data_IF_609795820262
#
_entry.id   IF_609795820262
#
_cell.length_a   1.000
_cell.length_b   1.000
_cell.length_c   1.000
_cell.angle_alpha   90.00
_cell.angle_beta   90.00
_cell.angle_gamma   90.00
#
_symmetry.space_group_name_H-M   'P 1'
#
loop_
_entity.id
_entity.type
_entity.pdbx_description
1 polymer ?
#
# COMPACT_ATOMS: atom_id res chain seq x y z
N UNK A 1 5.77 42.13 -49.75
CA UNK A 1 4.24 43.10 -49.04
C UNK A 1 3.43 42.15 -48.63
N UNK A 2 2.55 41.98 -47.42
CA UNK A 2 1.65 41.85 -46.81
C UNK A 2 0.35 43.06 -47.37
N UNK A 3 0.13 42.68 -48.04
CA UNK A 3 -1.42 43.54 -48.67
C UNK A 3 -2.59 44.41 -47.82
N UNK A 4 -2.39 45.50 -47.80
CA UNK A 4 -2.85 46.60 -46.93
C UNK A 4 -4.08 46.44 -47.19
N UNK A 5 -5.08 45.17 -47.37
CA UNK A 5 -6.43 45.46 -47.23
C UNK A 5 -6.93 44.28 -46.15
N UNK A 6 -5.87 43.33 -45.90
CA UNK A 6 -5.35 42.22 -45.40
C UNK A 6 -5.48 42.65 -43.65
N UNK A 7 -4.55 44.00 -43.40
CA UNK A 7 -4.36 44.26 -41.86
C UNK A 7 -5.25 45.02 -41.98
N UNK A 8 -6.10 45.69 -42.57
CA UNK A 8 -7.36 46.72 -42.66
C UNK A 8 -8.53 45.82 -41.79
N UNK A 9 -8.73 44.58 -42.52
CA UNK A 9 -9.51 43.63 -42.02
C UNK A 9 -9.51 43.11 -40.80
N UNK A 10 -8.23 42.94 -40.56
CA UNK A 10 -7.86 42.42 -39.18
C UNK A 10 -7.86 43.39 -38.06
N UNK A 11 -7.49 44.75 -38.41
CA UNK A 11 -7.86 45.87 -37.77
C UNK A 11 -8.76 45.94 -37.04
N UNK A 12 -10.22 45.85 -38.24
CA UNK A 12 -11.26 45.67 -37.85
C UNK A 12 -11.70 44.87 -37.23
N UNK A 13 -11.85 43.54 -37.48
CA UNK A 13 -12.00 42.34 -36.25
C UNK A 13 -11.91 42.36 -34.68
N UNK A 14 -9.93 43.27 -35.00
CA UNK A 14 -9.75 43.36 -33.29
C UNK A 14 -10.91 44.36 -32.66
N UNK A 15 -11.21 45.34 -33.11
CA UNK A 15 -12.13 46.68 -32.55
C UNK A 15 -14.23 46.20 -32.78
N UNK A 16 -14.09 45.01 -32.88
CA UNK A 16 -15.36 44.27 -32.76
C UNK A 16 -15.85 43.84 -31.03
N UNK A 17 -16.83 44.49 -31.16
CA UNK A 17 -16.82 44.18 -29.46
C UNK A 17 -17.48 42.62 -29.19
N UNK A 18 -16.67 41.74 -29.34
CA UNK A 18 -16.62 40.28 -28.93
C UNK A 18 -16.25 39.94 -27.57
N UNK A 19 -15.86 41.40 -27.06
CA UNK A 19 -15.61 41.56 -25.51
C UNK A 19 -17.20 41.53 -24.98
N UNK A 20 -17.96 42.10 -24.57
CA UNK A 20 -19.37 42.18 -23.91
C UNK A 20 -20.01 40.86 -24.64
N UNK A 21 -19.88 39.72 -25.33
CA UNK A 21 -20.40 38.37 -25.55
C UNK A 21 -19.98 37.98 -25.24
N UNK A 22 -18.52 37.55 -24.79
CA UNK A 22 -17.63 37.07 -24.26
C UNK A 22 -18.21 37.28 -22.70
N UNK A 23 -18.59 38.70 -22.14
CA UNK A 23 -18.40 38.78 -20.69
C UNK A 23 -19.93 38.42 -20.23
N UNK A 24 -20.78 38.71 -21.36
CA UNK A 24 -22.40 38.08 -21.15
C UNK A 24 -21.83 36.88 -20.90
N UNK A 25 -21.06 35.70 -21.92
CA UNK A 25 -21.24 34.23 -21.47
C UNK A 25 -20.24 33.77 -20.28
N UNK A 26 -19.40 34.43 -19.57
CA UNK A 26 -18.45 34.34 -18.78
C UNK A 26 -19.68 34.94 -17.62
N UNK A 27 -20.41 35.71 -17.67
CA UNK A 27 -21.44 35.52 -16.99
C UNK A 27 -22.58 34.70 -16.54
N UNK A 28 -23.11 34.31 -17.47
CA UNK A 28 -24.32 32.90 -17.61
C UNK A 28 -23.18 31.96 -16.85
N UNK A 29 -22.05 31.59 -17.30
CA UNK A 29 -21.92 30.29 -16.60
C UNK A 29 -21.33 30.32 -15.04
N UNK A 30 -20.79 31.79 -15.05
CA UNK A 30 -20.29 31.98 -13.40
C UNK A 30 -21.80 32.04 -12.63
N UNK A 31 -22.66 32.27 -13.42
CA UNK A 31 -24.30 32.18 -12.05
C UNK A 31 -25.33 31.17 -12.57
N UNK A 32 -24.11 30.17 -13.34
CA UNK A 32 -24.97 29.11 -13.12
C UNK A 32 -23.93 28.17 -12.42
N UNK A 33 -22.68 28.38 -12.03
CA UNK A 33 -21.79 27.55 -11.49
C UNK A 33 -21.96 28.26 -9.69
N UNK A 34 -22.25 29.10 -9.85
CA UNK A 34 -22.65 30.26 -8.36
C UNK A 34 -24.23 29.18 -7.63
N UNK A 35 -25.35 29.31 -9.00
CA UNK A 35 -26.45 28.70 -8.48
C UNK A 35 -26.07 27.31 -7.89
N UNK A 36 -25.48 26.51 -8.55
CA UNK A 36 -25.14 25.11 -8.39
C UNK A 36 -23.83 25.30 -7.36
N UNK A 37 -23.18 25.66 -6.74
CA UNK A 37 -22.81 25.76 -5.60
C UNK A 37 -23.37 26.29 -4.37
N UNK A 38 -24.60 26.87 -4.47
CA UNK A 38 -24.82 27.53 -3.16
C UNK A 38 -26.27 26.64 -3.16
N UNK A 39 -26.28 25.35 -3.64
CA UNK A 39 -27.02 24.02 -3.71
C UNK A 39 -26.15 22.99 -3.04
N UNK A 40 -24.96 23.12 -3.74
CA UNK A 40 -23.49 22.37 -3.09
C UNK A 40 -22.50 22.59 -1.85
N UNK A 41 -22.89 24.02 -1.62
CA UNK A 41 -21.72 24.35 0.01
C UNK A 41 -22.63 24.05 1.17
N UNK A 42 -23.55 23.85 1.38
CA UNK A 42 -24.45 22.89 1.71
C UNK A 42 -24.49 20.66 1.97
N UNK A 43 -23.82 20.40 0.74
CA UNK A 43 -23.49 19.27 0.29
C UNK A 43 -22.00 18.92 0.38
N UNK A 44 -21.42 20.04 1.08
CA UNK A 44 -19.89 19.48 1.06
C UNK A 44 -19.25 18.66 2.44
N UNK A 45 -20.48 17.80 2.85
CA UNK A 45 -20.55 16.77 3.93
C UNK A 45 -21.15 15.52 3.15
N UNK A 46 -21.55 15.27 2.08
CA UNK A 46 -21.99 14.06 1.83
C UNK A 46 -22.27 13.92 -0.04
N UNK A 47 -21.19 14.12 -0.84
CA UNK A 47 -21.16 13.59 -1.97
C UNK A 47 -19.62 11.96 -2.13
N UNK A 48 -19.87 11.17 -1.55
CA UNK A 48 -19.26 9.92 -2.08
C UNK A 48 -18.51 9.78 -3.41
N UNK A 49 -17.30 9.76 -3.65
CA UNK A 49 -16.30 9.66 -5.00
C UNK A 49 -16.03 11.15 -4.95
N UNK A 50 -15.54 12.05 -4.47
CA UNK A 50 -14.46 13.16 -4.69
C UNK A 50 -13.20 12.23 -4.42
N UNK A 51 -11.88 12.45 -5.20
CA UNK A 51 -10.90 11.78 -4.82
C UNK A 51 -10.07 12.14 -4.25
N UNK A 52 -9.84 10.96 -3.02
CA UNK A 52 -8.71 11.49 -1.91
C UNK A 52 -7.62 12.05 -2.89
N UNK A 53 -7.56 13.38 -2.31
CA UNK A 53 -7.07 14.16 -2.64
C UNK A 53 -4.99 14.26 -2.28
N UNK A 54 -4.69 13.02 -2.94
CA UNK A 54 -3.06 13.01 -3.04
C UNK A 54 -2.49 12.64 -1.73
N UNK A 55 -3.46 12.27 -0.67
CA UNK A 55 -2.49 11.82 0.39
C UNK A 55 -2.43 10.12 0.30
N UNK A 56 -1.25 10.05 -0.03
CA UNK A 56 -0.51 8.30 -0.08
C UNK A 56 -1.05 7.01 0.87
N UNK A 57 -1.47 7.81 2.36
CA UNK A 57 -2.32 7.30 2.82
C UNK A 57 -3.08 8.02 4.23
N UNK A 58 -4.52 8.20 3.48
CA UNK A 58 -5.52 8.89 4.15
C UNK A 58 -6.06 8.15 4.95
N UNK A 59 -6.65 9.36 6.14
CA UNK A 59 -7.19 9.04 7.00
C UNK A 59 -9.27 8.61 6.88
N UNK A 60 -9.43 7.36 7.14
CA UNK A 60 -10.74 6.93 6.93
C UNK A 60 -11.87 7.08 8.03
N UNK A 61 -13.00 8.24 8.39
CA UNK A 61 -13.63 8.54 9.05
C UNK A 61 -14.80 7.33 9.39
N UNK A 62 -15.39 6.58 8.88
CA UNK A 62 -16.45 5.88 8.97
C UNK A 62 -16.31 4.14 8.69
N UNK A 63 -17.23 3.86 9.74
CA UNK A 63 -17.45 1.84 9.56
C UNK A 63 -17.33 1.87 7.48
N UNK A 64 -18.28 2.39 6.87
CA UNK A 64 -18.65 1.96 5.34
C UNK A 64 -17.40 2.74 4.66
N UNK A 65 -16.43 3.79 5.05
CA UNK A 65 -15.77 4.39 4.13
C UNK A 65 -14.45 2.90 4.43
N UNK A 66 -14.17 2.09 5.37
CA UNK A 66 -13.12 1.38 5.91
C UNK A 66 -13.43 0.03 4.52
N UNK A 67 -14.99 -0.24 4.13
CA UNK A 67 -15.71 -1.66 4.11
C UNK A 67 -15.78 -1.21 2.34
N UNK A 68 -16.02 0.03 2.23
CA UNK A 68 -15.36 0.57 0.81
C UNK A 68 -14.03 0.42 0.29
N UNK A 69 -13.02 0.90 1.33
CA UNK A 69 -12.01 1.23 0.76
C UNK A 69 -11.52 -0.68 0.74
N UNK A 70 -11.38 -1.29 1.41
CA UNK A 70 -11.42 -2.82 1.10
C UNK A 70 -11.66 -4.00 0.22
N UNK A 71 -13.04 -3.50 -0.71
CA UNK A 71 -13.28 -4.13 -1.59
C UNK A 71 -13.14 -3.68 -3.13
N UNK A 72 -12.90 -2.05 -3.07
CA UNK A 72 -12.43 -1.75 -4.16
C UNK A 72 -11.22 -1.88 -4.29
N UNK A 73 -10.03 -2.28 -3.55
CA UNK A 73 -8.95 -2.40 -3.89
C UNK A 73 -8.14 -4.22 -3.59
N UNK A 74 -7.53 -4.47 -4.81
CA UNK A 74 -7.35 -5.91 -4.81
C UNK A 74 -6.17 -6.18 -3.37
N UNK A 75 -5.75 -5.17 -3.10
CA UNK A 75 -4.46 -4.80 -1.81
C UNK A 75 -4.66 -3.96 -1.47
N UNK A 76 -5.05 -3.96 0.21
CA UNK A 76 -5.21 -2.77 0.90
C UNK A 76 -4.36 -3.27 2.57
N UNK A 77 -3.79 -2.09 2.76
CA UNK A 77 -3.47 -2.24 4.15
C UNK A 77 -4.12 -1.33 4.85
N UNK A 78 -4.77 -1.52 6.13
CA UNK A 78 -5.44 -0.67 6.90
C UNK A 78 -5.29 -0.93 8.54
N UNK A 79 -4.65 0.67 8.51
CA UNK A 79 -3.72 0.73 10.57
C UNK A 79 -5.44 1.52 11.34
N UNK A 80 -5.45 0.79 12.42
CA UNK A 80 -5.83 0.67 13.21
C UNK A 80 -5.63 1.69 14.68
N UNK A 81 -6.11 3.10 14.60
CA UNK A 81 -4.98 3.25 15.21
C UNK A 81 -6.01 3.94 16.13
N UNK A 82 -5.16 4.86 17.33
CA UNK A 82 -5.93 6.06 18.29
C UNK A 82 -4.90 6.90 18.29
N UNK A 83 -4.95 8.25 18.35
CA UNK A 83 -3.78 9.30 18.42
C UNK A 83 -3.41 9.27 20.11
N UNK A 84 -4.33 8.65 21.12
CA UNK A 84 -4.20 8.49 22.61
C UNK A 84 -2.70 7.95 22.95
N UNK A 85 -2.27 7.12 22.24
CA UNK A 85 -1.24 5.86 21.77
C UNK A 85 0.07 5.98 21.18
N UNK A 86 0.75 6.75 21.93
CA UNK A 86 2.27 7.36 21.32
C UNK A 86 2.87 5.28 20.16
N UNK A 87 2.57 4.22 20.84
CA UNK A 87 2.94 3.59 19.65
C UNK A 87 2.09 3.13 18.37
N UNK A 88 0.74 3.84 18.79
CA UNK A 88 0.07 4.18 16.65
C UNK A 88 0.80 5.25 15.96
N UNK A 89 1.53 6.48 16.63
CA UNK A 89 2.15 7.39 15.97
C UNK A 89 3.63 7.12 15.53
N UNK A 90 4.03 5.81 16.54
CA UNK A 90 5.18 4.98 15.47
C UNK A 90 4.79 4.21 14.46
N UNK A 91 3.87 3.66 14.49
CA UNK A 91 3.48 2.64 13.14
C UNK A 91 2.84 3.63 12.18
N UNK A 92 2.55 4.62 12.46
CA UNK A 92 1.91 5.38 11.51
C UNK A 92 2.88 5.91 10.65
N UNK A 93 3.72 6.45 11.18
CA UNK A 93 5.15 7.06 10.25
C UNK A 93 6.01 5.54 9.55
N UNK A 94 5.95 4.55 10.23
CA UNK A 94 6.54 3.69 9.63
C UNK A 94 5.63 2.74 8.39
N UNK A 95 4.45 3.13 8.41
CA UNK A 95 3.75 2.48 7.51
C UNK A 95 3.50 4.27 6.12
N UNK A 96 3.97 5.46 6.50
CA UNK A 96 4.07 6.23 5.79
C UNK A 96 5.10 5.95 5.17
N UNK A 97 6.41 5.82 5.52
CA UNK A 97 7.19 5.56 4.67
C UNK A 97 7.11 4.15 3.99
N UNK A 98 6.35 2.94 4.36
CA UNK A 98 6.00 2.37 3.24
C UNK A 98 5.29 2.22 2.09
N UNK A 99 4.08 2.82 2.01
CA UNK A 99 3.42 3.66 1.52
C UNK A 99 3.43 4.47 0.22
N UNK A 100 4.66 5.47 0.61
CA UNK A 100 5.29 6.06 -0.38
C UNK A 100 6.38 5.43 -1.33
N UNK A 101 6.62 3.93 -0.84
CA UNK A 101 7.32 2.79 -1.75
C UNK A 101 6.51 1.61 -2.83
N UNK A 102 5.33 1.43 -1.70
CA UNK A 102 4.58 0.58 -2.66
C UNK A 102 3.45 1.01 -2.70
N UNK A 103 2.92 1.80 -4.07
CA UNK A 103 2.01 2.42 -4.66
C UNK A 103 1.19 1.21 -5.66
N UNK A 104 1.32 -0.09 -5.83
CA UNK A 104 0.59 -1.06 -5.66
C UNK A 104 0.05 -1.35 -4.53
N UNK A 105 -0.05 -0.90 -3.08
CA UNK A 105 -1.21 -1.46 -2.53
C UNK A 105 -1.27 -0.29 -2.30
N UNK A 106 -3.01 0.06 -1.61
CA UNK A 106 -3.62 1.02 -0.76
C UNK A 106 -3.35 0.66 0.57
N UNK A 107 -2.92 1.98 1.13
CA UNK A 107 -2.75 2.01 2.67
C UNK A 107 -3.89 3.18 3.17
N UNK A 108 -4.54 2.94 4.71
CA UNK A 108 -5.74 3.48 5.20
C UNK A 108 -5.37 3.39 6.20
N UNK A 109 -5.30 4.83 7.22
CA UNK A 109 -5.52 5.04 8.49
C UNK A 109 -7.18 4.67 8.89
N UNK A 110 -7.32 4.58 10.02
CA UNK A 110 -8.71 4.77 10.89
C UNK A 110 -8.55 4.87 12.33
N UNK A 111 -9.13 5.63 12.91
CA UNK A 111 -9.83 5.73 14.48
C UNK A 111 -10.80 4.95 14.77
N UNK A 112 -9.93 3.88 15.94
CA UNK A 112 -10.56 2.78 16.25
C UNK A 112 -12.47 3.81 16.78
N UNK A 113 -12.39 4.55 17.61
CA UNK A 113 -12.98 5.86 18.20
C UNK A 113 -14.20 5.85 16.89
N UNK A 114 -13.80 6.26 15.18
CA UNK A 114 -14.83 5.90 14.09
C UNK A 114 -15.52 5.41 13.67
N UNK A 115 -14.52 4.36 13.90
CA UNK A 115 -15.13 2.51 13.32
C UNK A 115 -15.47 1.60 14.65
N UNK A 116 -16.25 1.66 15.17
CA UNK A 116 -16.41 0.96 16.79
C UNK A 116 -16.87 -0.92 15.89
N UNK A 117 -17.69 -0.48 14.88
CA UNK A 117 -18.16 -2.02 14.27
C UNK A 117 -17.37 -2.68 13.45
N UNK A 118 -16.54 -2.24 13.09
CA UNK A 118 -15.23 -2.85 12.23
C UNK A 118 -14.05 -3.32 13.46
N UNK A 119 -14.13 -2.14 14.38
CA UNK A 119 -12.77 -2.54 15.40
C UNK A 119 -13.68 -4.15 16.11
N UNK A 120 -15.14 -4.21 16.31
CA UNK A 120 -15.56 -4.97 17.19
C UNK A 120 -15.76 -6.45 16.58
N UNK A 121 -15.74 -6.14 15.02
CA UNK A 121 -16.00 -7.43 14.18
C UNK A 121 -14.83 -7.88 13.48
N UNK A 122 -13.24 -7.26 13.69
CA UNK A 122 -12.37 -7.69 13.51
C UNK A 122 -11.92 -8.23 14.86
N UNK A 123 -12.45 -7.97 16.18
CA UNK A 123 -11.73 -8.34 17.04
C UNK A 123 -11.03 -7.94 17.35
N UNK A 124 -10.42 -6.34 17.33
CA UNK A 124 -9.09 -5.44 17.55
C UNK A 124 -9.49 -5.05 18.95
N UNK A 125 -8.70 -6.00 19.88
CA UNK A 125 -8.48 -5.54 21.75
C UNK A 125 -7.37 -4.62 21.90
N UNK A 126 -6.22 -4.85 20.81
CA UNK A 126 -4.76 -4.12 21.33
C UNK A 126 -4.69 -2.97 19.86
N UNK A 127 -3.94 -1.75 20.63
CA UNK A 127 -3.66 -1.38 19.64
C UNK A 127 -1.92 -0.84 19.75
N UNK A 128 -1.09 0.02 18.63
CA UNK A 128 -1.68 -0.37 17.14
C UNK A 128 -2.14 -1.87 16.49
N UNK A 129 -3.16 -1.74 15.90
CA UNK A 129 -3.40 -3.18 15.10
C UNK A 129 -3.48 -3.11 13.71
N UNK A 130 -2.66 -3.37 12.12
CA UNK A 130 -2.53 -3.46 11.15
C UNK A 130 -3.48 -4.43 10.68
N UNK A 131 -3.88 -4.61 9.67
CA UNK A 131 -4.36 -5.67 8.86
C UNK A 131 -4.72 -5.62 7.09
N UNK A 132 -3.76 -6.56 7.11
CA UNK A 132 -3.91 -6.69 5.33
C UNK A 132 -4.68 -7.88 4.71
N UNK A 133 -5.38 -7.21 3.85
CA UNK A 133 -6.46 -7.33 2.62
C UNK A 133 -5.86 -7.47 1.66
N UNK A 134 -6.12 -8.98 1.08
CA UNK A 134 -5.97 -9.29 -0.53
C UNK A 134 -7.73 -9.33 -0.94
N UNK A 135 -8.32 -9.21 -1.84
CA UNK A 135 -9.44 -8.94 -2.41
C UNK A 135 -10.71 -9.31 -1.37
N UNK A 136 -10.79 -8.37 -0.27
CA UNK A 136 -11.40 -8.15 0.78
C UNK A 136 -11.08 -9.29 1.97
N UNK A 137 -10.44 -10.61 1.37
CA UNK A 137 -10.33 -11.08 2.53
C UNK A 137 -9.06 -10.93 3.49
N UNK A 138 -9.47 -10.77 4.90
CA UNK A 138 -8.04 -10.64 5.73
C UNK A 138 -6.73 -11.33 5.55
N UNK A 139 -5.61 -11.03 5.43
CA UNK A 139 -4.40 -12.53 5.05
C UNK A 139 -3.55 -12.41 6.67
N UNK A 140 -2.92 -11.13 6.82
CA UNK A 140 -2.22 -10.82 8.07
C UNK A 140 -2.58 -9.78 8.73
N UNK A 141 -1.90 -10.07 9.80
CA UNK A 141 -3.10 -9.39 10.83
C UNK A 141 -1.43 -9.26 12.05
N UNK A 142 -0.87 -7.72 12.35
CA UNK A 142 0.02 -7.36 13.01
C UNK A 142 -0.62 -6.36 14.26
N UNK A 143 -0.34 -7.04 15.57
CA UNK A 143 -1.55 -6.81 16.71
C UNK A 143 0.29 -5.76 17.36
N UNK A 144 0.07 -4.73 17.76
CA UNK A 144 0.88 -4.02 18.22
C UNK A 144 2.59 -3.96 17.60
N UNK A 145 3.57 -4.34 18.19
CA UNK A 145 4.81 -4.81 17.18
C UNK A 145 5.24 -6.35 17.93
N UNK A 146 4.47 -6.98 17.92
CA UNK A 146 4.37 -8.46 17.64
C UNK A 146 4.80 -9.10 16.44
N UNK A 147 6.27 -9.47 17.07
CA UNK A 147 7.06 -9.83 15.56
C UNK A 147 7.37 -9.87 14.64
N UNK A 148 7.69 -7.86 15.01
CA UNK A 148 8.29 -7.11 14.27
C UNK A 148 9.65 -6.68 15.36
N UNK A 149 9.53 -6.73 16.41
CA UNK A 149 10.77 -6.61 17.58
C UNK A 149 11.48 -7.58 16.73
N UNK A 150 12.93 -7.58 16.55
CA UNK A 150 13.88 -8.21 16.57
C UNK A 150 14.96 -8.39 18.03
N UNK A 151 15.04 -7.40 19.03
CA UNK A 151 15.65 -6.90 19.77
C UNK A 151 15.29 -7.23 21.32
N UNK A 152 13.57 -7.35 21.55
CA UNK A 152 12.98 -7.42 22.96
C UNK A 152 12.91 -5.93 23.36
N UNK A 153 12.77 -5.18 22.49
CA UNK A 153 13.07 -3.49 23.26
C UNK A 153 11.35 -3.33 23.03
N UNK A 154 10.04 -2.77 23.95
CA UNK A 154 9.16 -2.25 24.21
C UNK A 154 8.47 -1.67 23.40
N UNK A 155 8.44 -1.74 22.08
CA UNK A 155 7.98 -0.72 20.64
C UNK A 155 8.10 0.39 20.95
N UNK A 156 8.86 1.36 22.02
CA UNK A 156 8.95 2.28 22.14
C UNK A 156 9.18 2.99 21.28
N UNK A 157 10.86 2.35 21.33
CA UNK A 157 11.88 3.20 20.21
C UNK A 157 11.44 2.75 18.54
N UNK A 158 10.58 2.17 18.62
CA UNK A 158 9.89 1.23 17.13
C UNK A 158 10.80 0.56 16.67
N UNK A 159 10.43 -0.46 15.82
CA UNK A 159 10.57 -1.07 14.44
C UNK A 159 11.37 -1.05 13.31
N UNK A 160 12.13 -1.64 12.74
CA UNK A 160 12.55 -1.44 11.40
C UNK A 160 11.64 -1.90 10.49
N UNK A 161 10.98 -1.19 9.79
CA UNK A 161 9.97 -1.37 8.49
C UNK A 161 10.90 -2.26 7.62
N UNK A 162 11.90 -2.54 7.46
CA UNK A 162 12.16 -4.02 6.79
C UNK A 162 11.89 -5.32 7.00
N UNK A 163 11.38 -5.50 8.56
CA UNK A 163 11.14 -6.57 9.40
C UNK A 163 9.48 -6.81 8.61
N UNK A 164 9.10 -5.88 8.89
CA UNK A 164 7.65 -5.42 8.73
C UNK A 164 7.18 -5.64 6.77
N UNK A 165 7.94 -5.09 5.84
CA UNK A 165 8.05 -5.39 4.76
C UNK A 165 8.45 -6.72 4.53
N UNK A 166 9.55 -7.61 4.54
CA UNK A 166 9.62 -9.06 4.49
C UNK A 166 7.95 -9.65 4.99
N UNK A 167 7.51 -9.28 6.16
CA UNK A 167 6.34 -10.29 6.45
C UNK A 167 5.10 -9.99 5.60
N UNK A 168 5.41 -8.99 5.16
CA UNK A 168 3.81 -8.88 4.46
C UNK A 168 4.02 -8.94 2.92
N UNK A 169 5.26 -9.22 2.58
CA UNK A 169 5.50 -9.92 1.07
C UNK A 169 5.69 -11.02 1.56
N UNK A 170 6.38 -11.95 2.46
CA UNK A 170 5.83 -13.62 2.64
C UNK A 170 4.18 -13.44 2.98
N UNK A 171 3.37 -13.01 3.14
CA UNK A 171 1.71 -13.00 3.61
C UNK A 171 1.33 -12.68 1.79
N UNK A 172 1.89 -12.41 0.92
CA UNK A 172 1.56 -11.89 -0.07
C UNK A 172 0.66 -10.61 -0.67
N UNK A 173 0.71 -9.79 0.68
CA UNK A 173 -0.26 -8.29 0.56
C UNK A 173 1.05 -7.73 -0.04
N UNK A 174 2.08 -7.48 0.05
CA UNK A 174 3.11 -7.02 -0.78
C UNK A 174 3.83 -7.67 -2.00
N UNK A 175 4.10 -7.38 -3.22
CA UNK A 175 4.32 -8.11 -4.08
C UNK A 175 6.04 -8.41 -4.45
N UNK A 176 6.93 -7.45 -4.03
CA UNK A 176 8.06 -7.90 -3.95
C UNK A 176 8.81 -6.84 -2.25
N UNK A 177 10.01 -7.08 -1.81
CA UNK A 177 10.85 -6.20 -0.99
C UNK A 177 11.20 -5.01 -1.67
N UNK A 178 11.03 -3.94 -1.54
CA UNK A 178 11.90 -2.43 -2.06
C UNK A 178 12.61 -1.78 -1.29
N UNK A 179 12.32 -1.51 0.14
CA UNK A 179 12.60 -1.08 1.28
C UNK A 179 14.21 -2.17 1.65
N UNK A 180 15.66 -1.26 0.90
CA UNK A 180 16.78 -2.15 1.13
C UNK A 180 17.21 -3.28 0.15
N UNK A 181 17.07 -3.23 -1.40
CA UNK A 181 17.93 -3.33 -2.27
C UNK A 181 19.42 -3.91 -2.19
N UNK A 182 19.30 -4.98 -1.82
CA UNK A 182 20.83 -5.16 -1.32
C UNK A 182 20.43 -6.82 -1.13
N UNK A 183 20.72 -7.77 -1.73
CA UNK A 183 20.57 -8.62 -1.81
C UNK A 183 19.50 -9.65 -2.41
N UNK A 184 19.48 -10.17 -3.09
CA UNK A 184 19.40 -11.23 -4.01
C UNK A 184 18.13 -12.47 -3.37
N UNK A 185 17.29 -12.45 -3.83
CA UNK A 185 16.27 -13.76 -4.19
C UNK A 185 14.78 -13.38 -4.43
N UNK A 186 14.67 -13.13 -6.25
CA UNK A 186 13.33 -13.31 -6.50
C UNK A 186 13.05 -14.56 -6.61
N UNK A 187 11.79 -15.08 -5.67
CA UNK A 187 11.13 -16.41 -5.88
C UNK A 187 9.84 -16.11 -5.54
N UNK A 188 8.88 -15.14 -5.92
CA UNK A 188 7.52 -15.56 -6.17
C UNK A 188 7.02 -16.33 -6.82
N UNK A 189 6.77 -17.32 -6.17
CA UNK A 189 6.08 -18.41 -7.16
C UNK A 189 4.57 -17.92 -7.08
N UNK A 190 3.95 -18.10 -8.23
CA UNK A 190 2.76 -17.89 -8.18
C UNK A 190 2.19 -19.53 -8.32
N UNK A 191 1.71 -20.48 -7.22
CA UNK A 191 1.26 -21.55 -7.18
C UNK A 191 -0.29 -20.89 -7.78
N UNK A 192 -0.70 -21.26 -8.94
CA UNK A 192 -1.90 -21.62 -9.40
C UNK A 192 -2.72 -22.58 -9.14
N UNK A 193 -3.10 -22.67 -7.77
CA UNK A 193 -4.24 -23.89 -7.61
C UNK A 193 -5.14 -23.99 -8.51
N UNK A 194 -4.90 -25.11 -8.78
CA UNK A 194 -5.93 -26.23 -9.77
C UNK A 194 -5.72 -27.32 -9.80
N UNK A 195 -6.78 -27.86 -8.61
CA UNK A 195 -7.03 -28.89 -8.42
C UNK A 195 -8.16 -29.73 -9.42
N UNK A 196 -7.04 -30.69 -10.10
CA UNK A 196 -7.96 -32.24 -10.65
C UNK A 196 -7.14 -33.39 -11.20
N UNK A 197 -7.67 -34.53 -10.06
CA UNK A 197 -7.20 -35.46 -10.42
C UNK A 197 -6.69 -36.61 -11.60
N UNK A 198 -5.59 -37.87 -10.37
CA UNK A 198 -5.39 -38.86 -10.53
C UNK A 198 -4.28 -39.51 -12.18
N UNK A 199 -3.55 -39.87 -11.81
CA UNK A 199 -3.05 -40.97 -12.57
C UNK A 199 -1.42 -41.10 -13.12
N UNK A 200 -0.81 -41.76 -12.31
CA UNK A 200 0.17 -42.77 -12.85
C UNK A 200 1.38 -42.00 -13.84
N UNK A 201 2.72 -41.97 -13.59
CA UNK A 201 3.74 -43.32 -14.18
C UNK A 201 5.01 -42.41 -15.18
N UNK A 202 6.08 -41.84 -14.94
CA UNK A 202 7.26 -42.60 -15.91
C UNK A 202 7.92 -41.15 -16.15
N UNK A 203 9.46 -41.79 -15.25
CA UNK A 203 10.56 -41.79 -16.33
C UNK A 203 11.63 -40.80 -15.92
N UNK A 204 12.67 -40.64 -15.24
CA UNK A 204 13.36 -39.79 -15.87
C UNK A 204 14.89 -39.57 -14.78
N UNK A 205 15.27 -41.06 -14.73
CA UNK A 205 16.98 -40.72 -13.97
C UNK A 205 18.03 -40.83 -15.03
N UNK A 206 18.78 -39.55 -14.37
CA UNK A 206 20.20 -39.00 -14.43
C UNK A 206 20.55 -38.10 -14.17
N UNK A 207 21.62 -37.85 -12.99
CA UNK A 207 22.78 -38.49 -12.95
C UNK A 207 24.11 -37.55 -11.65
N UNK A 208 24.33 -38.44 -10.46
CA UNK A 208 25.07 -38.19 -10.00
C UNK A 208 26.91 -38.11 -10.51
N UNK A 209 27.67 -37.16 -10.90
CA UNK A 209 28.77 -37.51 -10.98
C UNK A 209 29.74 -37.09 -9.73
N UNK A 210 31.02 -38.33 -9.82
CA UNK A 210 31.95 -38.10 -8.64
C UNK A 210 33.14 -37.62 -8.85
N UNK A 211 33.74 -36.99 -8.30
CA UNK A 211 35.26 -37.07 -7.91
C UNK A 211 36.05 -35.90 -8.93
N UNK A 212 36.88 -34.80 -8.40
CA UNK A 212 38.48 -35.29 -8.89
C UNK A 212 39.17 -34.71 -7.23
N UNK A 213 39.65 -35.26 -7.23
CA UNK A 213 40.78 -35.27 -5.92
C UNK A 213 42.29 -35.17 -5.75
N UNK A 214 43.14 -34.06 -5.09
CA UNK A 214 44.47 -34.76 -4.77
C UNK A 214 45.07 -33.22 -4.01
N UNK A 215 46.12 -33.46 -2.92
CA UNK A 215 46.43 -33.99 -2.02
C UNK A 215 47.43 -32.90 -1.44
N UNK A 216 47.46 -32.90 0.31
CA UNK A 216 48.56 -32.79 1.04
C UNK A 216 48.26 -32.46 2.75
N UNK A 217 48.54 -32.91 2.97
CA UNK A 217 49.55 -33.28 4.45
C UNK A 217 48.81 -32.34 5.68
N UNK A 218 48.86 -32.69 6.89
CA UNK A 218 49.30 -33.91 7.54
C UNK A 218 48.54 -34.91 9.26
N UNK A 219 48.22 -35.78 9.00
CA UNK A 219 47.82 -36.78 10.11
C UNK A 219 48.95 -36.14 11.56
N UNK A 220 48.11 -35.76 12.48
CA UNK A 220 48.44 -35.85 13.74
C UNK A 220 47.09 -35.66 15.09
N UNK A 221 45.90 -36.39 15.43
CA UNK A 221 46.83 -37.76 16.41
C UNK A 221 45.49 -37.95 17.36
N UNK A 222 45.44 -38.84 17.86
CA UNK A 222 44.49 -39.38 19.08
C UNK A 222 43.45 -38.90 19.25
N UNK A 223 42.05 -39.31 19.31
CA UNK A 223 41.73 -40.49 20.53
C UNK A 223 41.91 -39.14 21.83
N UNK A 224 40.33 -39.23 22.32
CA UNK A 224 39.60 -39.57 23.79
C UNK A 224 38.10 -39.51 23.57
N UNK A 225 36.99 -40.11 23.68
CA UNK A 225 36.06 -40.20 24.04
C UNK A 225 35.74 -39.56 25.47
N UNK A 226 34.99 -38.39 25.82
CA UNK A 226 34.18 -38.28 26.59
C UNK A 226 32.92 -38.23 26.82
N UNK A 227 31.98 -38.70 26.82
CA UNK A 227 31.06 -39.08 27.44
C UNK A 227 30.36 -37.66 28.78
N UNK A 228 29.51 -36.74 28.53
CA UNK A 228 29.00 -36.03 29.42
C UNK A 228 27.42 -36.36 29.58
N UNK A 229 27.30 -36.78 31.13
CA UNK A 229 25.82 -36.75 31.27
C UNK A 229 25.02 -35.47 31.52
#
# INVERSE_FOLDING_TARGET
MPDSDDEALFAALENEDDTLYRDQRIHQLNAELAATKNNHSARATSGTTGLLQNEVYPTLSSDQSVLDFTTRTSRCLVHFAHPDFARCAVMDMRLGELASVHHEVSFARVDVRNTPFIAHKLGIKVLPCVIGFKDGVGLDRVVGFEGLDARGFDGVEGFDVKVLEKRLVFKGILLAVKIGGGDEDDDVREEEDSDDGAGGRGYGRKKRGIRDSNPNVRNRGDDDDDDWD
#
